data_IF_335611775660
#
_entry.id   IF_335611775660
#
_cell.length_a   1.000
_cell.length_b   1.000
_cell.length_c   1.000
_cell.angle_alpha   90.00
_cell.angle_beta   90.00
_cell.angle_gamma   90.00
#
_symmetry.space_group_name_H-M   'P 1'
#
loop_
_entity.id
_entity.type
_entity.pdbx_description
1 polymer ?
#
# COMPACT_ATOMS: atom_id res chain seq x y z
N UNK A 1 5.67 -7.47 15.98
CA UNK A 1 6.78 -7.32 14.67
C UNK A 1 6.58 -6.17 14.15
N UNK A 2 7.86 -5.52 13.70
CA UNK A 2 8.58 -4.34 13.52
C UNK A 2 7.77 -3.67 12.65
N UNK A 3 7.43 -2.56 12.53
CA UNK A 3 7.56 -2.00 11.13
C UNK A 3 8.08 -2.71 9.48
N UNK A 4 9.88 -2.44 9.60
CA UNK A 4 10.85 -3.08 8.96
C UNK A 4 10.63 -4.25 8.92
N UNK A 5 9.97 -5.19 10.15
CA UNK A 5 10.18 -6.89 9.60
C UNK A 5 8.75 -6.90 8.35
N UNK A 6 8.08 -5.83 8.89
CA UNK A 6 6.72 -6.03 8.03
C UNK A 6 6.91 -5.93 6.52
N UNK A 7 7.83 -4.83 5.88
CA UNK A 7 8.26 -4.09 4.84
C UNK A 7 9.62 -5.51 3.89
N UNK A 8 9.86 -5.91 5.07
CA UNK A 8 10.89 -7.01 4.43
C UNK A 8 10.30 -7.99 4.01
N UNK A 9 9.36 -8.57 4.67
CA UNK A 9 8.41 -9.66 4.14
C UNK A 9 7.71 -9.54 2.96
N UNK A 10 6.77 -8.26 2.78
CA UNK A 10 6.51 -8.20 1.69
C UNK A 10 7.34 -8.37 0.54
N UNK A 11 8.62 -7.17 0.61
CA UNK A 11 9.22 -7.19 -0.68
C UNK A 11 9.72 -8.69 -0.75
N UNK A 12 10.30 -9.54 0.37
CA UNK A 12 10.48 -11.25 -0.17
C UNK A 12 9.11 -11.70 -0.90
N UNK A 13 8.47 -11.15 -0.25
CA UNK A 13 6.77 -11.90 -1.41
C UNK A 13 6.99 -11.72 -2.67
N UNK A 14 7.11 -9.90 -2.87
CA UNK A 14 6.96 -9.51 -4.08
C UNK A 14 7.73 -10.15 -5.38
N UNK A 15 9.26 -10.97 -4.35
CA UNK A 15 10.18 -10.96 -5.29
C UNK A 15 9.63 -12.82 -5.83
N UNK A 16 8.71 -13.23 -4.86
CA UNK A 16 8.37 -14.84 -5.04
C UNK A 16 7.62 -14.56 -5.87
N UNK A 17 6.50 -14.10 -6.19
CA UNK A 17 5.71 -13.57 -6.78
C UNK A 17 6.43 -13.42 -8.68
N UNK A 18 7.21 -12.29 -8.73
CA UNK A 18 7.88 -12.43 -9.82
C UNK A 18 8.61 -13.52 -10.40
N UNK A 19 9.03 -14.62 -9.45
CA UNK A 19 9.86 -15.95 -9.57
C UNK A 19 8.70 -16.47 -10.29
N UNK A 20 7.73 -16.61 -9.80
CA UNK A 20 6.45 -17.95 -9.53
C UNK A 20 5.43 -17.62 -10.93
N UNK A 21 5.48 -16.05 -11.54
CA UNK A 21 4.93 -15.69 -12.91
C UNK A 21 5.68 -16.05 -13.95
N UNK A 22 7.00 -16.23 -13.90
CA UNK A 22 7.92 -16.91 -15.05
C UNK A 22 7.24 -18.37 -14.92
N UNK A 23 7.43 -19.10 -13.78
CA UNK A 23 6.79 -20.36 -13.54
C UNK A 23 5.44 -20.88 -13.95
N UNK A 24 4.57 -19.68 -14.63
CA UNK A 24 3.24 -20.22 -14.41
C UNK A 24 2.47 -21.39 -13.05
N UNK A 25 2.82 -20.90 -11.55
CA UNK A 25 2.51 -21.61 -11.15
C UNK A 25 1.75 -20.32 -10.10
N UNK A 26 0.13 -20.87 -10.55
CA UNK A 26 -0.61 -19.77 -9.79
C UNK A 26 -1.32 -19.83 -8.46
N UNK A 27 -1.24 -21.51 -8.24
CA UNK A 27 -1.43 -22.31 -7.17
C UNK A 27 -0.55 -21.25 -6.03
N UNK A 28 0.83 -21.10 -6.18
CA UNK A 28 1.71 -20.50 -5.22
C UNK A 28 1.56 -18.69 -5.22
N UNK A 29 1.27 -18.18 -6.93
CA UNK A 29 0.75 -16.73 -6.49
C UNK A 29 -0.23 -16.50 -6.16
N UNK A 30 -0.83 -17.14 -5.62
CA UNK A 30 -2.07 -17.11 -4.67
C UNK A 30 -2.03 -17.01 -3.17
N UNK A 31 -1.43 -18.33 -2.61
CA UNK A 31 -0.57 -18.22 -1.41
C UNK A 31 0.12 -16.86 -0.93
N UNK A 32 0.86 -16.84 -2.05
CA UNK A 32 1.63 -15.59 -1.71
C UNK A 32 0.93 -13.69 -1.51
N UNK A 33 0.18 -13.92 -2.36
CA UNK A 33 -1.11 -13.02 -1.99
C UNK A 33 -1.65 -12.86 -1.04
N UNK A 34 -2.41 -13.78 -0.72
CA UNK A 34 -2.90 -13.62 0.77
C UNK A 34 -1.98 -13.61 2.07
N UNK A 35 -0.90 -13.82 1.93
CA UNK A 35 0.02 -13.48 2.82
C UNK A 35 0.49 -11.91 2.70
N UNK A 36 0.36 -11.05 1.12
CA UNK A 36 0.95 -9.76 1.38
C UNK A 36 -0.61 -9.46 1.97
N UNK A 37 -1.32 -9.48 1.53
CA UNK A 37 -2.87 -8.96 2.37
C UNK A 37 -2.65 -8.66 3.69
N UNK A 38 -2.09 -9.91 4.15
CA UNK A 38 -2.17 -10.35 5.64
C UNK A 38 -1.04 -8.92 6.61
N UNK A 39 -0.34 -8.87 5.74
CA UNK A 39 1.22 -7.79 5.86
C UNK A 39 0.85 -6.10 5.41
N UNK A 40 0.08 -6.32 4.76
CA UNK A 40 -1.03 -4.62 3.87
C UNK A 40 -1.62 -4.27 5.58
N UNK A 41 -2.90 -5.08 5.30
CA UNK A 41 -3.86 -4.70 6.66
C UNK A 41 -2.93 -4.05 7.69
N UNK A 42 -1.78 -5.52 8.55
CA UNK A 42 -1.04 -4.92 9.71
C UNK A 42 -0.15 -3.30 9.62
N UNK A 43 0.22 -3.14 7.97
CA UNK A 43 0.74 -1.81 8.11
C UNK A 43 -0.42 -1.04 7.92
N UNK A 44 -1.67 -1.21 7.55
CA UNK A 44 -2.91 -0.48 7.28
C UNK A 44 -3.00 0.57 8.79
N UNK A 45 -3.35 -0.61 9.85
CA UNK A 45 -3.59 -0.71 11.15
C UNK A 45 -2.36 0.27 12.07
N UNK A 46 -0.94 0.51 11.02
CA UNK A 46 -0.10 1.31 12.24
C UNK A 46 -0.20 2.54 11.19
N UNK A 47 -0.38 3.14 10.53
CA UNK A 47 -0.85 4.11 9.51
C UNK A 47 -2.04 4.72 9.82
N UNK A 48 -3.43 4.17 10.14
CA UNK A 48 -4.31 4.19 11.42
C UNK A 48 -3.95 5.12 12.77
N UNK A 49 -2.76 4.26 12.95
CA UNK A 49 -2.46 5.27 14.45
C UNK A 49 -1.93 6.86 14.54
N UNK A 50 -0.80 6.23 13.34
CA UNK A 50 0.00 7.84 13.40
C UNK A 50 -0.49 8.40 12.37
N UNK A 51 -1.17 8.18 11.14
CA UNK A 51 -1.85 9.06 10.76
C UNK A 51 -2.01 10.44 11.16
N UNK A 52 -1.77 11.82 10.91
CA UNK A 52 -2.71 12.83 10.93
C UNK A 52 -3.73 13.16 10.57
N UNK A 53 -4.59 13.80 11.63
CA UNK A 53 -5.99 13.64 11.76
C UNK A 53 -6.54 14.28 10.53
N UNK A 54 -6.13 14.71 9.62
CA UNK A 54 -6.44 15.21 8.41
C UNK A 54 -6.73 13.62 7.35
N UNK A 55 -5.59 13.24 7.34
CA UNK A 55 -5.21 12.32 6.40
C UNK A 55 -5.88 10.74 7.15
N UNK A 56 -6.08 11.19 8.96
CA UNK A 56 -6.85 9.47 9.04
C UNK A 56 -8.71 10.09 8.88
N UNK A 57 -9.36 11.24 8.61
CA UNK A 57 -10.62 11.51 7.86
C UNK A 57 -10.86 10.67 6.40
N UNK A 58 -10.03 11.14 5.79
CA UNK A 58 -10.22 10.44 4.08
C UNK A 58 -9.88 8.89 4.20
N UNK A 59 -9.27 8.07 5.05
CA UNK A 59 -8.62 6.88 4.71
C UNK A 59 -9.62 5.96 4.77
N UNK A 60 -10.09 4.99 3.77
CA UNK A 60 -11.28 3.79 3.79
C UNK A 60 -11.05 3.07 5.28
N UNK A 61 -12.63 2.15 5.77
CA UNK A 61 -12.67 1.31 6.61
C UNK A 61 -11.40 0.41 6.82
N UNK A 62 -11.20 0.01 5.51
CA UNK A 62 -9.99 -0.94 5.10
C UNK A 62 -9.53 -0.57 4.04
N UNK A 63 -8.36 -1.69 4.64
CA UNK A 63 -6.68 -1.65 3.49
C UNK A 63 -7.34 -2.20 1.99
N UNK A 64 -8.17 -3.19 1.71
CA UNK A 64 -8.82 -3.56 0.70
C UNK A 64 -9.63 -2.33 -0.42
N UNK A 65 -9.46 -1.37 -0.13
CA UNK A 65 -10.35 -0.32 -1.11
C UNK A 65 -9.09 0.58 -1.55
N UNK A 66 -7.80 -0.09 -1.45
CA UNK A 66 -6.47 0.97 -2.05
C UNK A 66 -5.37 -0.11 -2.58
N UNK A 67 -5.28 0.96 -3.63
CA UNK A 67 -3.82 0.13 -3.94
C UNK A 67 -2.57 0.25 -3.45
N UNK A 68 -1.65 -1.00 -2.93
CA UNK A 68 -0.95 -0.91 -2.07
C UNK A 68 0.64 -1.01 -2.76
N UNK A 69 1.46 0.04 -2.85
CA UNK A 69 2.95 0.16 -3.48
C UNK A 69 3.88 -0.05 -2.63
N UNK A 70 4.85 -0.31 -2.85
CA UNK A 70 6.31 -0.58 -1.67
C UNK A 70 7.75 -0.33 -3.09
N UNK A 71 8.16 0.52 -2.40
CA UNK A 71 9.38 1.66 -2.82
C UNK A 71 10.56 0.97 -1.86
N UNK A 72 11.18 0.03 -2.73
CA UNK A 72 12.53 -0.59 -1.61
C UNK A 72 13.57 0.20 -1.63
N UNK A 73 13.93 1.50 -1.80
CA UNK A 73 15.41 2.26 -2.24
C UNK A 73 14.81 3.40 -0.75
N UNK A 74 13.88 3.44 -0.60
CA UNK A 74 13.58 4.70 -0.02
C UNK A 74 12.62 4.13 1.54
N UNK A 75 12.19 2.66 1.35
CA UNK A 75 11.54 1.98 2.31
C UNK A 75 10.33 2.72 2.27
N UNK A 76 9.71 3.35 1.77
CA UNK A 76 7.66 3.55 1.51
C UNK A 76 6.94 2.82 1.30
N UNK A 77 5.89 2.35 1.87
CA UNK A 77 5.13 2.39 1.49
C UNK A 77 3.77 3.36 0.78
N UNK A 78 3.11 3.09 0.04
CA UNK A 78 2.18 4.16 -0.80
C UNK A 78 0.71 3.09 -1.06
N UNK A 79 -0.34 3.82 -0.53
CA UNK A 79 -1.55 3.57 -0.44
C UNK A 79 -2.16 4.59 -0.88
N UNK A 80 -2.75 3.90 -2.39
CA UNK A 80 -3.16 4.80 -3.49
C UNK A 80 -4.38 4.46 -3.13
N UNK A 81 -5.62 5.64 -3.38
CA UNK A 81 -6.70 5.49 -3.23
C UNK A 81 -7.32 6.88 -4.33
N UNK A 82 -8.89 6.52 -4.65
CA UNK A 82 -9.27 7.40 -5.69
C UNK A 82 -9.28 8.50 -4.20
N UNK A 83 -9.42 10.47 -4.92
CA UNK A 83 -9.38 11.19 -3.79
C UNK A 83 -10.91 11.41 -3.42
N UNK A 84 -11.01 11.49 -2.26
CA UNK A 84 -12.89 11.13 -1.62
C UNK A 84 -13.76 12.58 -1.64
N UNK A 85 -12.89 13.68 -1.78
CA UNK A 85 -13.53 15.17 -2.33
C UNK A 85 -13.62 15.12 -3.65
N UNK A 86 -13.62 14.00 -4.66
CA UNK A 86 -13.72 14.43 -6.35
C UNK A 86 -14.61 12.88 -6.57
N UNK A 87 -15.37 12.16 -5.99
CA UNK A 87 -15.64 11.05 -6.51
C UNK A 87 -16.98 11.44 -7.13
N UNK A 88 -17.64 12.79 -7.45
CA UNK A 88 -18.53 12.91 -8.53
C UNK A 88 -17.64 13.98 -9.59
N UNK A 89 -16.92 14.01 -9.50
CA UNK A 89 -16.51 14.21 -10.48
C UNK A 89 -15.95 14.20 -12.05
N UNK A 90 -15.80 13.98 -12.89
CA UNK A 90 -16.07 13.59 -14.19
C UNK A 90 -14.35 13.34 -14.56
N UNK A 91 -13.31 14.11 -13.94
CA UNK A 91 -12.03 13.55 -13.60
C UNK A 91 -12.03 12.85 -12.41
N UNK A 92 -11.31 11.63 -12.44
CA UNK A 92 -10.75 10.51 -11.68
C UNK A 92 -9.23 11.42 -10.80
N UNK A 93 -9.47 11.82 -10.04
CA UNK A 93 -8.29 12.41 -9.19
C UNK A 93 -7.86 11.13 -7.85
N UNK A 94 -6.41 11.13 -7.84
CA UNK A 94 -5.91 9.86 -6.97
C UNK A 94 -5.09 10.76 -5.98
N UNK A 95 -4.94 9.50 -4.75
CA UNK A 95 -4.30 10.55 -3.76
C UNK A 95 -3.21 9.10 -3.21
N UNK A 96 -2.28 9.88 -3.15
CA UNK A 96 -1.12 8.70 -2.46
C UNK A 96 -0.94 8.68 -0.56
N UNK A 97 -0.82 7.94 -0.25
CA UNK A 97 -1.06 8.15 1.83
C UNK A 97 0.43 7.23 1.97
N UNK A 98 1.39 8.31 1.92
CA UNK A 98 2.70 7.46 2.07
C UNK A 98 3.23 7.73 3.71
N UNK A 99 3.81 6.54 3.97
CA UNK A 99 3.96 5.96 5.11
C UNK A 99 6.09 4.97 4.72
N UNK A 100 6.85 6.04 5.98
CA UNK A 100 8.24 5.82 5.68
C UNK A 100 8.20 4.20 6.75
N UNK A 101 9.67 3.87 6.89
CA UNK A 101 9.78 3.24 8.00
C UNK A 101 10.07 3.59 9.20
N UNK A 102 9.99 4.79 9.36
CA UNK A 102 10.05 5.92 10.58
C UNK A 102 8.03 5.86 11.03
N UNK A 103 7.66 5.52 10.53
CA UNK A 103 6.03 6.21 10.85
C UNK A 103 5.47 7.34 10.52
N UNK A 104 6.41 7.88 9.89
CA UNK A 104 6.21 9.08 9.46
C UNK A 104 4.96 8.81 8.20
N UNK A 105 3.79 9.82 7.98
CA UNK A 105 2.90 9.52 7.52
C UNK A 105 2.74 11.12 6.11
N UNK A 106 2.84 11.16 5.08
CA UNK A 106 2.37 12.12 4.10
C UNK A 106 1.69 11.66 3.25
N UNK A 107 1.23 12.89 2.89
CA UNK A 107 -0.42 12.83 1.55
C UNK A 107 -0.02 13.86 0.08
N UNK A 108 0.22 12.90 -0.92
CA UNK A 108 0.72 13.46 -2.36
C UNK A 108 -1.05 13.56 -3.18
N UNK A 109 -1.11 14.58 -3.61
CA UNK A 109 -1.97 15.23 -4.10
C UNK A 109 -1.75 14.99 -5.74
N UNK A 110 -2.67 14.14 -6.68
CA UNK A 110 -2.50 14.67 -8.12
C UNK A 110 -1.11 14.27 -8.84
N UNK A 111 -0.65 12.79 -8.60
CA UNK A 111 0.65 12.06 -9.21
C UNK A 111 0.15 11.20 -10.51
N UNK A 112 0.69 11.77 -11.17
CA UNK A 112 0.71 10.70 -11.93
C UNK A 112 1.98 9.64 -11.93
N UNK A 113 1.02 8.23 -12.40
CA UNK A 113 2.02 6.94 -12.34
C UNK A 113 2.47 7.02 -13.85
N UNK A 114 3.31 7.13 -13.78
CA UNK A 114 4.51 7.05 -15.09
C UNK A 114 4.46 5.63 -15.12
N UNK A 115 4.29 5.08 -16.45
CA UNK A 115 4.51 3.66 -16.65
C UNK A 115 5.63 3.18 -17.01
#
# INVERSE_FOLDING_TARGET
MELEELFEKWNEYNNKIGGSLGSFDFSSVREIRDKQVEIEDKIYEILLEHAPGKIKKILPEGCGDMEVGYETRKKKFYFVMEDPEYVESEEVKLIAIIMDSNKNVEMELDFTIED
#
